data_IF_989178204067
#
_entry.id   IF_989178204067
#
_cell.length_a   1.000
_cell.length_b   1.000
_cell.length_c   1.000
_cell.angle_alpha   90.00
_cell.angle_beta   90.00
_cell.angle_gamma   90.00
#
_symmetry.space_group_name_H-M   'P 1'
#
loop_
_entity.id
_entity.type
_entity.pdbx_description
1 polymer ?
#
# COMPACT_ATOMS: atom_id res chain seq x y z
N UNK A 1 -4.67 21.58 8.59
CA UNK A 1 -4.20 20.42 9.19
C UNK A 1 -5.74 19.66 9.04
N UNK A 2 -5.25 18.19 8.69
CA UNK A 2 -6.32 17.23 8.74
C UNK A 2 -6.58 16.87 10.01
N UNK A 3 -7.90 16.56 9.93
CA UNK A 3 -8.51 16.17 11.24
C UNK A 3 -9.10 14.20 10.64
N UNK A 4 -9.33 13.43 11.48
CA UNK A 4 -8.99 12.00 11.41
C UNK A 4 -10.05 11.77 10.58
N UNK A 5 -11.51 12.29 10.57
CA UNK A 5 -12.70 12.07 10.10
C UNK A 5 -12.30 12.59 8.52
N UNK A 6 -11.18 12.83 8.53
CA UNK A 6 -11.07 13.21 6.81
C UNK A 6 -10.23 12.35 6.06
N UNK A 7 -9.15 11.42 6.88
CA UNK A 7 -7.86 10.95 6.32
C UNK A 7 -8.87 9.87 5.40
N UNK A 8 -8.01 9.65 4.41
CA UNK A 8 -8.40 8.90 3.06
C UNK A 8 -7.10 8.32 2.63
N UNK A 9 -7.02 7.19 3.20
CA UNK A 9 -5.66 6.38 3.68
C UNK A 9 -5.76 5.64 2.64
N UNK A 10 -4.10 5.43 1.26
CA UNK A 10 -3.54 4.37 0.43
C UNK A 10 -2.33 3.96 0.98
N UNK A 11 -2.77 2.92 0.70
CA UNK A 11 -1.39 2.08 1.50
C UNK A 11 -0.69 1.26 -0.29
N UNK A 12 0.54 2.15 -0.31
CA UNK A 12 1.41 1.40 -1.04
C UNK A 12 1.88 0.64 -1.73
N UNK A 13 1.72 -0.53 -1.86
CA UNK A 13 2.57 -1.37 -1.84
C UNK A 13 2.02 -2.93 -0.88
N UNK A 14 1.39 -3.35 -1.14
CA UNK A 14 0.58 -4.84 -0.40
C UNK A 14 1.42 -6.29 -0.27
N UNK A 15 2.78 -5.92 0.01
CA UNK A 15 3.55 -7.23 0.26
C UNK A 15 3.37 -7.76 1.68
N UNK A 16 4.42 -8.09 2.03
CA UNK A 16 4.52 -8.87 3.85
C UNK A 16 4.31 -7.08 4.92
N UNK A 17 4.32 -5.90 4.57
CA UNK A 17 4.20 -5.16 5.63
C UNK A 17 2.90 -4.49 5.21
N UNK A 18 2.70 -4.04 3.50
CA UNK A 18 2.18 -3.74 3.36
C UNK A 18 0.46 -3.67 3.64
N UNK A 19 0.17 -5.44 3.46
CA UNK A 19 -0.87 -5.48 3.33
C UNK A 19 -1.75 -5.54 4.96
N UNK A 20 -0.61 -6.15 5.65
CA UNK A 20 -1.72 -6.15 7.27
C UNK A 20 -1.80 -4.96 7.31
N UNK A 21 -1.02 -3.81 7.26
CA UNK A 21 -1.50 -2.05 7.59
C UNK A 21 -2.69 -1.81 6.81
N UNK A 22 -2.77 -2.21 5.78
CA UNK A 22 -3.77 -1.91 4.77
C UNK A 22 -5.33 -2.92 5.88
N UNK A 23 -4.71 -4.24 6.18
CA UNK A 23 -6.16 -4.32 6.62
C UNK A 23 -6.54 -3.98 7.62
N UNK A 24 -5.64 -3.34 8.90
CA UNK A 24 -5.72 -2.91 10.17
C UNK A 24 -6.90 -1.66 9.57
N UNK A 25 -5.98 -0.71 9.21
CA UNK A 25 -6.83 0.36 8.26
C UNK A 25 -8.01 0.13 7.99
N UNK A 26 -8.09 -0.74 7.45
CA UNK A 26 -9.69 -0.82 6.55
C UNK A 26 -10.52 -1.33 7.50
N UNK A 27 -10.22 -1.95 8.74
CA UNK A 27 -11.33 -1.94 9.82
C UNK A 27 -11.77 -1.15 10.28
N UNK A 28 -11.69 -0.03 9.98
CA UNK A 28 -12.09 0.99 10.76
C UNK A 28 -12.39 2.62 9.86
N UNK A 29 -11.39 2.50 8.75
CA UNK A 29 -11.84 3.54 7.83
C UNK A 29 -11.43 3.31 6.21
N UNK A 30 -12.00 4.55 5.94
CA UNK A 30 -11.97 4.31 4.31
C UNK A 30 -10.59 4.08 3.91
N UNK A 31 -9.84 3.00 3.55
CA UNK A 31 -8.45 2.57 2.92
C UNK A 31 -8.27 2.07 1.46
N UNK A 32 -7.65 2.29 0.66
CA UNK A 32 -7.21 2.25 -1.11
C UNK A 32 -6.02 1.31 -0.48
N UNK A 33 -6.10 -0.25 -1.09
CA UNK A 33 -4.51 -0.83 -0.88
C UNK A 33 -4.10 -0.85 -2.75
N UNK A 34 -2.91 -0.10 -3.15
CA UNK A 34 -3.02 -0.23 -4.00
C UNK A 34 -1.26 -0.73 -4.64
N UNK A 35 -1.30 -1.23 -5.78
CA UNK A 35 0.02 -2.43 -6.00
C UNK A 35 -0.10 -2.45 -7.39
N UNK A 36 1.11 -2.30 -8.02
CA UNK A 36 1.39 -2.13 -9.52
C UNK A 36 0.65 -3.22 -9.91
N UNK A 37 0.94 -4.53 -9.15
CA UNK A 37 1.11 -6.13 -9.66
C UNK A 37 -0.25 -6.55 -10.11
N UNK A 38 -0.74 -6.43 -11.19
CA UNK A 38 -2.25 -6.64 -10.95
C UNK A 38 -2.68 -8.33 -10.68
N UNK A 39 -1.36 -9.35 -10.53
CA UNK A 39 -2.21 -10.56 -9.68
C UNK A 39 -2.23 -10.70 -8.78
N UNK A 40 -1.09 -9.41 -7.72
CA UNK A 40 -1.74 -9.20 -6.49
C UNK A 40 -2.76 -9.06 -6.27
N UNK A 41 -3.31 -8.06 -6.57
CA UNK A 41 -4.82 -7.28 -6.63
C UNK A 41 -5.91 -8.60 -6.99
N UNK A 42 -5.67 -9.13 -8.31
CA UNK A 42 -7.07 -10.36 -8.12
C UNK A 42 -6.67 -11.11 -7.48
N UNK A 43 -5.59 -11.59 -6.99
CA UNK A 43 -5.72 -12.78 -5.51
C UNK A 43 -6.50 -11.74 -4.41
N UNK A 44 -5.68 -10.64 -3.78
CA UNK A 44 -6.41 -10.13 -2.78
C UNK A 44 -8.53 -9.83 -3.01
N UNK A 45 -8.82 -9.38 -4.10
CA UNK A 45 -9.76 -9.81 -4.34
C UNK A 45 -10.75 -10.73 -4.26
N UNK A 46 -9.86 -12.16 -4.44
CA UNK A 46 -10.54 -13.43 -4.50
C UNK A 46 -10.40 -13.96 -2.73
N UNK A 47 -10.12 -12.97 -1.67
CA UNK A 47 -9.97 -13.60 -0.34
C UNK A 47 -8.67 -14.31 -0.09
N UNK A 48 -7.53 -13.78 -0.88
CA UNK A 48 -6.48 -15.11 -0.70
C UNK A 48 -5.08 -14.22 -0.54
N UNK A 49 -4.37 -14.47 0.82
CA UNK A 49 -2.51 -13.91 0.57
C UNK A 49 -2.02 -15.24 0.60
N UNK A 50 -1.17 -15.31 -0.26
CA UNK A 50 -0.05 -16.27 -0.82
C UNK A 50 1.06 -16.31 0.19
N UNK A 51 1.25 -14.70 1.21
CA UNK A 51 2.21 -14.20 1.70
C UNK A 51 1.69 -14.67 3.11
N UNK A 52 0.83 -15.39 3.51
CA UNK A 52 0.11 -15.92 4.44
C UNK A 52 0.30 -14.62 6.06
N UNK A 53 0.65 -13.78 5.57
CA UNK A 53 0.51 -12.75 6.46
C UNK A 53 -0.82 -12.37 6.84
N UNK A 54 -2.16 -12.54 6.20
CA UNK A 54 -3.38 -12.53 6.51
C UNK A 54 -4.34 -13.29 5.92
N UNK A 55 -4.97 -14.28 6.94
CA UNK A 55 -5.71 -15.02 6.55
C UNK A 55 -7.09 -14.64 5.96
N UNK A 56 -7.83 -15.36 5.34
CA UNK A 56 -9.09 -15.40 4.21
C UNK A 56 -10.03 -14.29 5.63
N UNK A 57 -10.38 -14.75 6.14
CA UNK A 57 -11.14 -13.93 7.63
C UNK A 57 -10.76 -12.74 8.23
N UNK A 58 -9.26 -12.62 8.06
CA UNK A 58 -8.70 -11.26 8.26
C UNK A 58 -9.13 -10.04 7.15
N UNK A 59 -9.09 -10.83 6.22
CA UNK A 59 -9.09 -10.15 4.43
C UNK A 59 -10.70 -9.83 4.73
N UNK A 60 -11.94 -10.41 5.31
CA UNK A 60 -12.92 -10.41 5.30
C UNK A 60 -13.49 -9.49 6.05
N UNK A 61 -12.93 -9.14 7.14
CA UNK A 61 -13.16 -8.18 7.94
C UNK A 61 -12.30 -6.29 8.04
N UNK A 62 -11.76 -6.46 7.01
CA UNK A 62 -11.54 -5.39 6.74
C UNK A 62 -12.67 -4.88 5.44
N UNK A 63 -13.56 -4.20 5.89
CA UNK A 63 -14.70 -3.91 5.29
C UNK A 63 -14.38 -2.39 4.60
N UNK A 64 -13.93 -1.44 4.91
CA UNK A 64 -13.56 -0.72 4.24
C UNK A 64 -12.40 -0.55 3.73
N UNK A 65 -11.62 -1.26 3.12
CA UNK A 65 -10.46 -1.58 2.32
C UNK A 65 -10.73 -2.07 1.02
N UNK A 66 -10.13 -1.23 0.12
CA UNK A 66 -10.56 -1.43 -1.64
C UNK A 66 -9.10 -1.72 -1.99
N UNK A 67 -9.07 -2.65 -3.24
CA UNK A 67 -7.99 -2.44 -3.64
C UNK A 67 -7.65 -2.35 -5.03
N UNK A 68 -6.77 -1.71 -5.50
CA UNK A 68 -6.56 -1.20 -7.03
C UNK A 68 -5.22 -1.46 -7.50
N UNK A 69 -5.10 -1.49 -8.98
CA UNK A 69 -3.75 -0.98 -9.57
C UNK A 69 -3.73 -0.17 -10.34
N UNK A 70 -4.99 0.96 -10.39
CA UNK A 70 -5.09 2.03 -11.01
C UNK A 70 -4.41 3.30 -10.13
N UNK A 71 -3.14 3.38 -10.42
CA UNK A 71 -3.16 4.92 -9.88
C UNK A 71 -3.42 6.08 -10.05
N UNK A 72 -4.97 6.38 -10.55
CA UNK A 72 -5.40 7.47 -11.21
C UNK A 72 -6.41 7.37 -9.92
N UNK A 73 -7.14 5.98 -9.31
CA UNK A 73 -7.92 5.94 -8.01
C UNK A 73 -7.11 6.91 -6.80
N UNK A 74 -5.95 6.85 -6.80
CA UNK A 74 -5.19 7.29 -5.64
C UNK A 74 -5.10 9.09 -5.43
N UNK A 75 -6.16 9.55 -6.67
CA UNK A 75 -6.03 11.21 -6.53
C UNK A 75 -7.90 11.03 -5.02
N UNK A 76 -8.25 10.08 -4.92
CA UNK A 76 -9.07 10.44 -3.83
C UNK A 76 -8.56 10.24 -2.31
N UNK A 77 -7.06 9.98 -2.35
CA UNK A 77 -6.36 9.60 -1.30
C UNK A 77 -5.94 11.33 -0.70
N UNK A 78 -5.61 11.22 0.58
CA UNK A 78 -4.86 12.14 0.97
C UNK A 78 -3.81 11.86 1.97
N UNK A 79 -3.39 10.71 2.52
CA UNK A 79 -2.64 10.47 3.10
C UNK A 79 -2.09 8.73 2.86
N UNK A 80 -1.11 8.87 2.37
CA UNK A 80 -0.14 7.91 1.24
C UNK A 80 0.76 7.10 2.32
N UNK A 81 0.57 5.73 2.60
CA UNK A 81 1.87 5.27 3.92
C UNK A 81 2.36 4.24 2.32
N UNK A 82 4.09 4.67 2.08
CA UNK A 82 4.78 3.76 1.05
C UNK A 82 4.99 2.59 1.94
N UNK A 83 4.59 1.48 1.78
CA UNK A 83 5.61 -0.06 2.03
C UNK A 83 6.26 -0.96 0.87
N UNK A 84 6.26 -0.28 -0.07
CA UNK A 84 7.22 -0.75 -1.25
C UNK A 84 8.86 -1.75 -0.38
N UNK A 85 8.56 -3.14 -1.30
CA UNK A 85 9.99 -3.32 -0.88
C UNK A 85 11.28 -2.85 -1.42
N UNK A 86 12.55 -2.66 -0.43
CA UNK A 86 13.78 -1.85 -0.72
C UNK A 86 14.63 -3.29 -0.72
N UNK A 87 15.04 -4.40 -2.01
CA UNK A 87 15.40 -5.30 -2.31
C UNK A 87 17.02 -5.05 -1.61
N UNK A 88 17.95 -5.94 -1.43
CA UNK A 88 19.40 -6.10 -1.59
C UNK A 88 20.06 -6.41 -2.72
N UNK A 89 20.40 -6.29 -3.60
CA UNK A 89 21.49 -7.07 -5.32
C UNK A 89 22.78 -7.95 -4.38
N UNK A 90 22.56 -8.16 -5.22
CA UNK A 90 24.03 -9.30 -5.30
C UNK A 90 25.29 -8.36 -4.84
N UNK A 91 25.34 -7.21 -4.97
CA UNK A 91 26.36 -6.52 -3.82
C UNK A 91 26.14 -6.11 -2.72
N UNK A 92 24.63 -6.21 -1.71
CA UNK A 92 24.57 -5.92 -0.68
C UNK A 92 24.33 -4.44 -1.02
N UNK A 93 24.17 -3.98 -1.73
CA UNK A 93 23.25 -2.65 -2.37
C UNK A 93 21.53 -2.49 -2.35
N UNK A 94 20.75 -1.66 -1.66
CA UNK A 94 19.73 -1.57 -1.60
C UNK A 94 19.39 -1.27 -3.16
N UNK A 95 17.91 -1.69 -3.54
CA UNK A 95 17.47 -1.48 -4.90
C UNK A 95 16.41 -0.43 -4.51
N UNK A 96 16.85 0.59 -4.96
CA UNK A 96 15.35 1.52 -4.91
C UNK A 96 14.71 1.96 -6.17
N UNK A 97 14.59 0.67 -6.83
CA UNK A 97 13.45 1.24 -8.06
C UNK A 97 11.94 1.31 -7.98
N UNK A 98 11.70 0.29 -7.00
CA UNK A 98 10.51 -0.12 -6.15
C UNK A 98 10.05 1.61 -5.43
N UNK A 99 11.01 2.22 -4.71
CA UNK A 99 10.70 3.21 -4.13
C UNK A 99 10.88 4.32 -4.87
N UNK A 100 11.62 4.65 -5.87
CA UNK A 100 11.41 5.70 -7.00
C UNK A 100 10.21 5.34 -7.97
N UNK A 101 10.01 4.31 -8.44
CA UNK A 101 8.58 3.69 -9.31
C UNK A 101 7.36 4.92 -7.87
N UNK A 102 7.36 4.28 -7.28
CA UNK A 102 6.21 4.74 -6.07
C UNK A 102 6.15 6.24 -6.11
N UNK A 103 7.15 6.56 -5.69
CA UNK A 103 7.37 8.16 -5.39
C UNK A 103 6.67 8.87 -6.96
N UNK A 104 7.12 8.70 -7.80
CA UNK A 104 6.80 9.34 -8.96
C UNK A 104 5.49 9.17 -9.02
N UNK A 105 4.71 7.98 -9.14
CA UNK A 105 3.40 7.73 -9.26
C UNK A 105 2.85 8.77 -8.02
N UNK A 106 3.00 8.65 -6.98
CA UNK A 106 2.41 9.02 -5.74
C UNK A 106 2.37 11.03 -5.99
N UNK A 107 3.75 11.20 -6.72
CA UNK A 107 3.89 12.68 -7.24
C UNK A 107 3.17 13.47 -8.65
N UNK A 108 2.35 12.26 -9.23
CA UNK A 108 1.50 12.77 -10.49
C UNK A 108 -0.08 12.78 -9.52
N UNK A 109 -0.49 12.43 -8.64
CA UNK A 109 -1.57 12.61 -7.77
C UNK A 109 -1.74 13.27 -6.62
N UNK A 110 -0.41 13.47 -6.19
CA UNK A 110 -0.13 14.78 -4.78
C UNK A 110 -0.57 15.84 -4.79
N UNK A 111 -1.80 15.92 -3.82
CA UNK A 111 -2.15 17.55 -3.87
C UNK A 111 -1.84 18.49 -2.78
N UNK A 112 -1.71 19.59 -2.55
CA UNK A 112 -1.57 20.33 -1.55
C UNK A 112 -2.37 19.95 -0.13
N UNK A 113 -1.92 19.60 0.59
CA UNK A 113 -2.12 19.53 2.15
C UNK A 113 -2.15 17.95 2.48
N UNK A 114 -1.78 17.04 1.50
CA UNK A 114 -1.94 16.06 1.39
C UNK A 114 -0.27 15.50 1.86
N UNK A 115 -0.28 14.22 2.64
CA UNK A 115 0.72 13.41 3.60
C UNK A 115 1.34 12.21 3.01
N UNK A 116 2.81 12.32 3.24
CA UNK A 116 3.44 11.08 2.26
C UNK A 116 4.51 10.74 3.55
N UNK A 117 4.19 9.28 4.06
CA UNK A 117 4.69 8.25 4.73
C UNK A 117 5.44 7.29 4.19
N UNK A 118 6.64 7.09 4.70
CA UNK A 118 7.82 6.14 4.09
C UNK A 118 8.38 5.03 5.19
N UNK A 119 7.22 4.09 5.08
CA UNK A 119 7.58 2.31 5.78
C UNK A 119 8.27 1.72 5.36
N UNK A 120 9.59 2.02 5.10
CA UNK A 120 10.34 1.24 4.43
C UNK A 120 11.61 0.21 5.59
N UNK A 121 11.44 -1.05 5.01
CA UNK A 121 12.32 -2.24 5.25
C UNK A 121 13.74 -2.80 4.60
N UNK A 122 14.59 -3.21 4.72
CA UNK A 122 15.31 -4.03 3.96
C UNK A 122 15.22 -5.37 4.02
N UNK A 123 15.15 -5.98 3.12
CA UNK A 123 14.55 -7.48 2.92
C UNK A 123 15.82 -7.82 2.17
N UNK A 124 16.43 -9.18 3.25
CA UNK A 124 17.28 -10.02 2.25
C UNK A 124 16.56 -10.81 1.64
N UNK A 125 16.59 -11.08 0.74
CA UNK A 125 16.23 -12.17 -0.29
C UNK A 125 17.45 -13.73 -1.05
#
# INVERSE_FOLDING_TARGET
>A
MFQLEQLSIAIIGLGYVGLPLAVEFGKQKPTLGFDINQQRIAELLAGHDHTLETSAEELKQALNLRYTHDFTALKQSNFFIVTVPTPIDDFKQPDLTPLIKSSETIGQVLKKGDIVVYELSLIHI
#
